data_IF_694982564149
#
_entry.id   IF_694982564149
#
_cell.length_a   1.000
_cell.length_b   1.000
_cell.length_c   1.000
_cell.angle_alpha   90.00
_cell.angle_beta   90.00
_cell.angle_gamma   90.00
#
_symmetry.space_group_name_H-M   'P 1'
#
loop_
_entity.id
_entity.type
_entity.pdbx_description
1 polymer ?
#
# COMPACT_ATOMS: atom_id res chain seq x y z
N UNK A 1 5.95 -12.47 20.09
CA UNK A 1 6.88 -13.57 19.69
C UNK A 1 6.21 -14.61 18.29
N UNK A 2 5.34 -13.95 17.83
CA UNK A 2 4.97 -14.38 16.61
C UNK A 2 5.48 -13.52 15.25
N UNK A 3 5.82 -12.67 15.21
CA UNK A 3 6.59 -11.39 14.22
C UNK A 3 7.34 -11.90 13.73
N UNK A 4 8.64 -12.17 13.83
CA UNK A 4 9.77 -12.70 13.55
C UNK A 4 10.09 -14.21 12.99
N UNK A 5 9.08 -14.28 12.78
CA UNK A 5 9.17 -15.90 12.12
C UNK A 5 9.06 -15.55 10.57
N UNK A 6 10.86 -16.35 10.16
CA UNK A 6 11.23 -16.84 8.86
C UNK A 6 11.98 -15.19 8.16
N UNK A 7 12.10 -14.16 9.05
CA UNK A 7 12.46 -13.20 8.93
C UNK A 7 14.09 -12.67 8.07
N UNK A 8 14.88 -13.61 8.31
CA UNK A 8 15.99 -14.04 7.21
C UNK A 8 15.52 -14.43 5.99
N UNK A 9 14.74 -15.65 6.04
CA UNK A 9 14.28 -15.64 4.58
C UNK A 9 13.61 -14.69 4.34
N UNK A 10 12.50 -13.83 4.55
CA UNK A 10 12.14 -12.80 4.37
C UNK A 10 13.11 -11.40 3.71
N UNK A 11 14.56 -11.57 4.32
CA UNK A 11 15.42 -10.54 3.91
C UNK A 11 16.22 -10.82 3.08
N UNK A 12 16.46 -12.61 2.65
CA UNK A 12 16.82 -12.99 1.24
C UNK A 12 16.26 -13.01 0.37
N UNK A 13 14.91 -13.21 0.14
CA UNK A 13 13.84 -13.26 -1.08
C UNK A 13 13.62 -11.04 -1.15
N UNK A 14 13.68 -10.35 -0.21
CA UNK A 14 14.02 -9.19 -0.87
C UNK A 14 15.01 -8.88 -1.62
N UNK A 15 16.21 -9.25 -0.88
CA UNK A 15 17.78 -9.31 -1.77
C UNK A 15 18.08 -9.51 -3.07
N UNK A 16 17.23 -11.01 -3.45
CA UNK A 16 17.04 -11.33 -4.71
C UNK A 16 16.32 -10.66 -5.03
N UNK A 17 15.01 -10.69 -5.12
CA UNK A 17 14.02 -9.59 -5.79
C UNK A 17 14.87 -8.81 -6.41
N UNK A 18 15.55 -8.08 -5.66
CA UNK A 18 16.26 -6.63 -6.06
C UNK A 18 17.48 -6.48 -7.05
N UNK A 19 17.83 -8.05 -7.28
CA UNK A 19 18.98 -8.56 -8.18
C UNK A 19 18.28 -8.77 -9.72
N UNK A 20 17.25 -9.61 -9.06
CA UNK A 20 16.71 -10.77 -10.29
C UNK A 20 15.55 -9.50 -11.02
N UNK A 21 14.62 -8.47 -10.43
CA UNK A 21 13.74 -7.70 -10.98
C UNK A 21 14.43 -7.25 -12.51
N UNK A 22 13.75 -6.58 -12.97
CA UNK A 22 13.80 -5.88 -14.24
C UNK A 22 14.06 -3.78 -13.77
N UNK A 23 14.95 -3.19 -13.65
CA UNK A 23 14.89 -2.01 -13.13
C UNK A 23 14.11 -0.77 -13.34
N UNK A 24 13.91 -1.04 -14.83
CA UNK A 24 13.34 0.06 -15.32
C UNK A 24 11.75 -0.18 -15.02
N UNK A 25 11.33 -1.26 -15.66
CA UNK A 25 10.04 -1.94 -15.61
C UNK A 25 9.42 -1.53 -14.02
N UNK A 26 10.27 -1.96 -12.83
CA UNK A 26 10.38 -1.73 -11.68
C UNK A 26 9.67 -0.06 -11.38
N UNK A 27 10.52 0.94 -11.98
CA UNK A 27 10.29 1.87 -11.92
C UNK A 27 8.81 3.00 -12.40
N UNK A 28 8.77 2.14 -13.56
CA UNK A 28 7.29 2.41 -14.25
C UNK A 28 6.02 2.26 -13.18
N UNK A 29 6.23 0.78 -12.81
CA UNK A 29 5.37 0.01 -12.02
C UNK A 29 5.04 1.04 -10.55
N UNK A 30 6.30 1.58 -9.78
CA UNK A 30 6.36 2.06 -8.85
C UNK A 30 5.40 4.12 -9.26
N UNK A 31 5.82 4.08 -10.52
CA UNK A 31 4.57 5.55 -10.59
C UNK A 31 3.39 5.17 -10.93
N UNK A 32 2.52 4.02 -11.06
CA UNK A 32 1.23 3.94 -11.25
C UNK A 32 1.09 4.10 -9.28
N UNK A 33 1.77 3.44 -8.03
CA UNK A 33 1.55 3.49 -7.25
C UNK A 33 2.08 2.21 -6.67
N UNK A 34 1.96 1.16 -7.20
CA UNK A 34 2.95 0.12 -6.59
C UNK A 34 3.96 0.41 -5.60
N UNK A 35 3.68 -0.44 -4.75
CA UNK A 35 5.44 -0.58 -3.51
C UNK A 35 6.27 -0.98 -4.22
N UNK A 36 7.58 -0.43 -3.69
CA UNK A 36 8.53 -1.26 -4.08
C UNK A 36 8.74 -2.80 -4.35
N UNK A 37 8.68 -3.19 -3.31
CA UNK A 37 8.83 -5.06 -3.70
C UNK A 37 7.58 -5.47 -4.24
N UNK A 38 6.04 -4.93 -4.65
CA UNK A 38 5.30 -5.72 -5.54
C UNK A 38 6.05 -5.59 -6.73
N UNK A 39 6.00 -4.29 -6.79
CA UNK A 39 6.90 -3.84 -8.20
C UNK A 39 8.19 -4.63 -8.62
N UNK A 40 9.10 -5.02 -8.05
CA UNK A 40 10.31 -5.87 -7.95
C UNK A 40 9.40 -7.29 -8.30
N UNK A 41 8.81 -7.40 -7.32
CA UNK A 41 7.85 -9.16 -7.46
C UNK A 41 7.30 -9.28 -8.62
N UNK A 42 6.38 -8.64 -9.30
CA UNK A 42 6.34 -8.54 -10.78
C UNK A 42 6.92 -8.57 -11.63
N UNK A 43 8.50 -8.34 -11.51
CA UNK A 43 8.97 -7.87 -12.83
C UNK A 43 10.40 -9.35 -12.66
N UNK A 44 10.25 -10.26 -11.60
CA UNK A 44 11.04 -11.87 -11.65
C UNK A 44 10.70 -12.70 -12.45
N UNK A 45 11.45 -13.35 -12.83
CA UNK A 45 11.13 -14.94 -13.71
C UNK A 45 10.01 -15.66 -12.68
N UNK A 46 8.93 -16.40 -13.46
CA UNK A 46 8.05 -16.99 -12.52
C UNK A 46 7.89 -18.15 -12.12
N UNK A 47 9.13 -18.92 -12.09
CA UNK A 47 9.78 -19.71 -11.12
C UNK A 47 10.48 -19.31 -9.47
N UNK A 48 10.62 -17.66 -9.80
CA UNK A 48 10.98 -17.55 -8.84
C UNK A 48 9.53 -16.51 -7.89
N UNK A 49 8.78 -15.79 -8.76
CA UNK A 49 7.65 -16.05 -8.23
C UNK A 49 6.55 -17.09 -7.13
N UNK A 50 6.65 -18.16 -7.72
CA UNK A 50 6.71 -19.23 -6.99
C UNK A 50 6.91 -19.43 -6.26
N UNK A 51 8.13 -19.69 -5.96
CA UNK A 51 9.18 -19.11 -4.31
C UNK A 51 8.61 -17.96 -3.77
N UNK A 52 8.49 -16.60 -4.11
CA UNK A 52 7.94 -15.81 -3.44
C UNK A 52 6.28 -16.19 -2.55
N UNK A 53 5.47 -16.49 -3.43
CA UNK A 53 4.15 -16.68 -2.81
C UNK A 53 4.64 -18.03 -2.02
N UNK A 54 4.53 -19.09 -2.06
CA UNK A 54 5.08 -20.46 -1.29
C UNK A 54 5.28 -20.07 0.30
N UNK A 55 6.49 -19.03 0.38
CA UNK A 55 7.41 -18.05 1.45
C UNK A 55 6.38 -17.19 2.26
N UNK A 56 5.48 -16.77 1.77
CA UNK A 56 4.83 -15.59 2.20
C UNK A 56 3.43 -16.50 2.15
N UNK A 57 2.88 -17.37 1.96
CA UNK A 57 1.69 -17.61 2.63
C UNK A 57 1.97 -18.97 3.57
N UNK A 58 3.44 -19.74 3.87
CA UNK A 58 3.83 -20.37 4.55
C UNK A 58 3.80 -19.33 5.91
N UNK A 59 4.51 -18.39 5.40
CA UNK A 59 4.85 -17.29 7.06
C UNK A 59 3.28 -16.69 7.15
N UNK A 60 2.49 -16.33 6.77
CA UNK A 60 1.10 -16.04 7.42
C UNK A 60 0.46 -16.92 7.77
N UNK A 61 0.83 -18.17 7.22
CA UNK A 61 -0.51 -19.31 8.18
C UNK A 61 0.23 -19.46 9.37
N UNK A 62 1.73 -19.70 9.29
CA UNK A 62 2.36 -19.65 11.15
C UNK A 62 1.99 -18.54 11.86
N UNK A 63 2.59 -17.46 11.08
CA UNK A 63 2.20 -16.17 12.19
C UNK A 63 0.51 -16.08 12.71
N UNK A 64 -0.42 -16.69 11.65
CA UNK A 64 -2.06 -16.39 12.41
C UNK A 64 -2.02 -17.33 12.93
N UNK A 65 -1.42 -19.06 12.67
CA UNK A 65 -1.73 -20.01 14.15
C UNK A 65 -1.06 -19.57 15.11
N UNK A 66 0.15 -18.60 15.02
CA UNK A 66 0.62 -18.38 16.35
C UNK A 66 -0.24 -17.37 17.39
N UNK A 67 -1.03 -16.30 16.30
CA UNK A 67 -1.78 -15.32 17.16
C UNK A 67 -2.89 -16.04 17.54
N UNK A 68 -3.11 -17.15 16.57
CA UNK A 68 -4.70 -18.10 16.69
C UNK A 68 -4.19 -18.54 19.02
N UNK A 69 -3.35 -19.26 19.02
CA UNK A 69 -2.82 -19.41 20.34
C UNK A 69 -2.62 -19.06 21.30
N UNK A 70 -2.18 -17.62 21.34
CA UNK A 70 -1.72 -16.87 21.95
C UNK A 70 -2.66 -15.34 22.01
N UNK A 71 -3.40 -15.16 21.11
CA UNK A 71 -4.46 -14.00 21.18
C UNK A 71 -5.90 -14.54 21.39
N UNK A 72 -5.96 -16.06 20.98
CA UNK A 72 -7.51 -16.51 20.50
C UNK A 72 -8.22 -15.71 19.30
N UNK A 73 -8.76 -17.19 18.67
CA UNK A 73 -9.18 -17.25 16.81
C UNK A 73 -10.22 -16.47 16.77
N UNK A 74 -10.81 -15.98 17.58
CA UNK A 74 -11.88 -14.37 17.11
C UNK A 74 -10.82 -13.22 16.97
N UNK A 75 -10.03 -12.67 17.99
CA UNK A 75 -8.95 -11.59 17.40
C UNK A 75 -8.30 -11.91 16.20
N UNK A 76 -7.25 -13.08 16.09
CA UNK A 76 -7.14 -13.50 14.66
C UNK A 76 -8.37 -13.53 13.20
N UNK A 77 -9.39 -13.86 13.77
CA UNK A 77 -10.20 -13.43 12.32
C UNK A 77 -10.43 -12.13 12.48
N UNK A 78 -10.53 -11.37 13.52
CA UNK A 78 -10.81 -10.28 13.28
C UNK A 78 -9.37 -8.92 12.70
N UNK A 79 -8.39 -9.59 12.73
CA UNK A 79 -7.06 -9.35 11.88
C UNK A 79 -6.52 -9.64 10.44
N UNK A 80 -7.11 -11.00 10.28
CA UNK A 80 -7.68 -11.07 8.90
C UNK A 80 -8.52 -10.50 7.90
N UNK A 81 -9.62 -10.31 8.23
CA UNK A 81 -10.13 -9.32 8.03
C UNK A 81 -10.05 -7.92 7.74
N UNK A 82 -9.07 -7.53 8.49
CA UNK A 82 -8.75 -6.13 8.62
C UNK A 82 -7.08 -6.29 7.56
N UNK A 83 -6.31 -7.05 7.26
CA UNK A 83 -5.17 -7.11 6.69
C UNK A 83 -6.22 -7.49 5.23
N UNK A 84 -7.65 -8.18 4.71
CA UNK A 84 -8.04 -8.18 3.66
C UNK A 84 -8.64 -6.68 3.13
N UNK A 85 -8.73 -5.21 4.42
CA UNK A 85 -8.84 -4.51 3.57
C UNK A 85 -7.78 -3.88 2.88
N UNK A 86 -6.32 -4.63 3.05
CA UNK A 86 -5.20 -3.76 1.77
C UNK A 86 -4.96 -5.01 0.84
N UNK A 87 -4.79 -3.99 -0.42
CA UNK A 87 -4.59 -4.66 -2.00
C UNK A 87 -3.73 -5.96 -1.50
N UNK A 88 -2.65 -5.90 -1.45
CA UNK A 88 -1.64 -7.11 -1.65
C UNK A 88 -2.14 -8.24 -0.62
N UNK A 89 -2.59 -7.69 0.54
CA UNK A 89 -2.42 -8.87 1.53
C UNK A 89 -4.65 -9.46 0.69
N UNK A 90 -5.11 -8.66 0.52
CA UNK A 90 -6.40 -9.19 -0.41
C UNK A 90 -5.64 -10.47 -0.99
N UNK A 91 -5.36 -9.71 -2.12
CA UNK A 91 -4.46 -10.55 -3.22
C UNK A 91 -4.01 -12.21 -2.74
N UNK A 92 -3.36 -12.27 -1.78
CA UNK A 92 -2.69 -12.64 -1.29
C UNK A 92 -3.42 -13.66 -0.37
N UNK A 93 -4.57 -13.88 0.36
CA UNK A 93 -5.64 -14.62 0.83
C UNK A 93 -6.75 -15.21 -0.06
N UNK A 94 -6.98 -13.85 -1.12
CA UNK A 94 -8.05 -14.50 -1.65
C UNK A 94 -7.73 -15.33 -3.34
N UNK A 95 -6.14 -15.17 -3.35
CA UNK A 95 -5.83 -15.83 -4.87
C UNK A 95 -4.71 -16.55 -4.70
N UNK A 96 -3.46 -16.33 -4.56
CA UNK A 96 -2.42 -16.04 -4.53
C UNK A 96 -1.90 -17.41 -3.04
N UNK A 97 -2.47 -17.47 -2.32
CA UNK A 97 -2.48 -18.47 -1.47
C UNK A 97 -3.54 -19.66 -1.41
N UNK A 98 -4.67 -19.58 -2.38
CA UNK A 98 -5.27 -20.60 -2.64
C UNK A 98 -4.89 -21.30 -4.07
N UNK A 99 -4.45 -20.51 -4.91
CA UNK A 99 -4.27 -21.10 -5.99
C UNK A 99 -2.80 -20.77 -6.80
N UNK A 100 -1.67 -22.27 -6.29
CA UNK A 100 -0.34 -21.83 -6.63
C UNK A 100 -0.08 -21.57 -7.83
N UNK A 101 -0.78 -21.81 -8.93
CA UNK A 101 -0.52 -21.05 -10.07
C UNK A 101 -0.83 -19.36 -10.53
N UNK A 102 -1.62 -19.08 -9.42
CA UNK A 102 -2.08 -18.05 -10.27
C UNK A 102 -0.62 -16.66 -10.44
N UNK A 103 0.16 -16.57 -9.62
CA UNK A 103 1.26 -15.99 -9.75
C UNK A 103 1.72 -15.83 -10.87
N UNK A 104 2.10 -17.00 -11.14
CA UNK A 104 2.76 -17.29 -12.20
C UNK A 104 2.24 -17.10 -13.28
N UNK A 105 1.03 -17.23 -13.86
CA UNK A 105 -0.14 -17.39 -15.01
C UNK A 105 -0.25 -15.61 -15.17
N UNK A 106 -0.88 -14.77 -14.31
CA UNK A 106 -1.42 -13.85 -14.20
C UNK A 106 -0.24 -12.66 -14.32
N UNK A 107 0.58 -13.05 -13.26
CA UNK A 107 1.65 -11.58 -12.56
C UNK A 107 2.87 -11.49 -14.10
N UNK A 108 3.09 -12.17 -14.58
CA UNK A 108 4.66 -12.29 -15.92
C UNK A 108 4.12 -11.17 -16.76
N UNK A 109 3.14 -11.05 -17.35
CA UNK A 109 2.24 -10.26 -17.95
C UNK A 109 2.11 -8.41 -17.34
N UNK A 110 1.80 -8.58 -16.60
CA UNK A 110 1.96 -6.98 -15.62
C UNK A 110 3.40 -6.84 -15.83
N UNK A 111 4.23 -7.54 -15.38
CA UNK A 111 6.24 -6.89 -15.28
C UNK A 111 6.30 -6.91 -16.57
N UNK A 112 6.08 -7.74 -18.07
CA UNK A 112 6.69 -7.76 -19.08
C UNK A 112 6.44 -6.37 -20.03
N UNK A 113 7.20 -6.06 -20.77
CA UNK A 113 6.14 -4.74 -21.74
C UNK A 113 6.04 -3.59 -21.14
N UNK A 114 6.48 -3.32 -19.75
CA UNK A 114 5.66 -2.28 -18.90
C UNK A 114 6.00 -0.67 -19.98
N UNK A 115 6.73 -0.82 -20.20
CA UNK A 115 7.38 0.46 -21.37
C UNK A 115 5.84 0.62 -22.30
N UNK A 116 5.17 -0.64 -23.08
CA UNK A 116 4.53 -0.61 -24.33
C UNK A 116 3.40 0.00 -23.39
N UNK A 117 2.40 -1.12 -23.13
CA UNK A 117 1.31 -0.84 -22.37
C UNK A 117 1.02 0.20 -21.62
N UNK A 118 2.26 0.60 -20.78
CA UNK A 118 2.20 1.79 -20.15
C UNK A 118 2.54 3.24 -20.86
N UNK A 119 2.84 3.48 -22.26
CA UNK A 119 3.65 4.85 -22.81
C UNK A 119 2.35 5.51 -22.82
N UNK A 120 1.50 5.15 -23.56
CA UNK A 120 -0.10 6.16 -23.20
C UNK A 120 0.09 7.00 -22.61
N UNK A 121 0.11 6.48 -21.01
CA UNK A 121 -0.24 7.16 -19.94
C UNK A 121 1.01 7.61 -19.07
N UNK A 122 2.23 7.37 -19.85
CA UNK A 122 3.52 8.06 -19.24
C UNK A 122 3.08 9.37 -18.40
N UNK A 123 2.86 10.26 -19.07
CA UNK A 123 2.83 11.70 -18.50
C UNK A 123 1.77 11.80 -17.32
N UNK A 124 0.72 11.01 -17.17
CA UNK A 124 -0.64 10.93 -15.85
C UNK A 124 0.16 10.64 -14.94
N UNK A 125 1.16 9.18 -15.28
CA UNK A 125 1.95 8.50 -14.30
C UNK A 125 3.11 9.36 -13.60
N UNK A 126 3.62 10.21 -14.69
CA UNK A 126 4.68 10.38 -13.93
C UNK A 126 4.27 12.09 -13.24
N UNK A 127 3.01 12.51 -13.60
CA UNK A 127 2.41 13.92 -12.95
C UNK A 127 1.75 13.47 -11.38
N UNK A 128 1.01 11.91 -11.60
CA UNK A 128 0.77 11.91 -9.88
C UNK A 128 1.94 11.16 -9.45
N UNK A 129 3.09 10.31 -9.85
CA UNK A 129 4.30 9.69 -9.00
C UNK A 129 4.77 11.17 -8.28
N UNK A 130 5.42 12.33 -8.69
CA UNK A 130 5.89 13.20 -9.02
C UNK A 130 5.15 14.20 -7.47
N UNK A 131 3.85 14.35 -7.67
CA UNK A 131 2.99 15.21 -6.80
C UNK A 131 2.78 13.90 -5.27
N UNK A 132 2.23 12.90 -5.61
CA UNK A 132 2.44 11.71 -4.81
C UNK A 132 3.88 11.89 -3.72
N UNK A 133 5.30 12.12 -4.20
CA UNK A 133 6.28 12.14 -3.94
C UNK A 133 6.56 13.55 -2.58
N UNK A 134 6.11 14.53 -3.43
CA UNK A 134 6.34 15.93 -2.67
C UNK A 134 5.46 15.65 -1.35
N UNK A 135 4.02 15.60 -1.70
CA UNK A 135 2.73 15.49 -1.04
C UNK A 135 3.34 14.33 0.57
N UNK A 136 3.87 13.56 0.21
CA UNK A 136 4.23 12.22 1.48
C UNK A 136 5.07 13.36 2.37
N UNK A 137 6.15 14.19 1.54
CA UNK A 137 6.87 14.86 2.51
C UNK A 137 6.27 15.80 2.88
N UNK A 138 5.26 16.31 2.44
CA UNK A 138 5.02 17.60 3.23
C UNK A 138 4.12 17.58 4.35
N UNK A 139 2.84 15.95 4.24
CA UNK A 139 2.05 15.27 5.20
C UNK A 139 2.83 15.24 5.97
N UNK A 140 4.09 14.43 6.30
CA UNK A 140 5.00 14.13 7.23
C UNK A 140 5.47 15.51 8.26
N UNK A 141 5.73 15.93 7.42
CA UNK A 141 6.28 17.91 7.97
C UNK A 141 5.14 18.15 8.60
N UNK A 142 3.96 18.57 8.39
CA UNK A 142 2.70 19.26 9.13
C UNK A 142 2.75 18.23 10.49
N UNK A 143 2.63 16.97 10.07
CA UNK A 143 2.18 16.14 10.98
C UNK A 143 3.02 15.68 12.17
N UNK A 144 4.83 15.81 12.10
CA UNK A 144 5.95 15.76 12.81
C UNK A 144 5.45 17.22 13.59
N UNK A 145 5.13 18.51 12.63
CA UNK A 145 5.25 19.46 13.57
C UNK A 145 4.09 20.30 14.08
N UNK A 146 2.64 19.24 13.73
CA UNK A 146 1.99 19.20 14.80
C UNK A 146 2.12 18.66 16.29
N UNK A 147 2.87 17.03 16.33
CA UNK A 147 3.48 15.81 17.19
C UNK A 147 4.56 16.90 18.23
N UNK A 148 5.00 17.72 17.60
CA UNK A 148 6.13 18.41 18.12
C UNK A 148 5.13 19.74 19.04
N UNK A 149 4.74 20.30 18.46
CA UNK A 149 4.16 21.70 19.03
C UNK A 149 3.19 21.47 20.34
N UNK A 150 2.33 19.90 20.31
CA UNK A 150 1.89 19.11 21.30
C UNK A 150 2.58 18.80 22.26
N UNK A 151 3.68 18.17 22.27
CA UNK A 151 4.82 18.35 23.01
C UNK A 151 5.40 19.08 23.62
N UNK A 152 5.60 20.19 23.11
CA UNK A 152 6.16 21.57 23.85
C UNK A 152 5.24 22.31 24.37
N UNK A 153 4.40 22.15 24.50
CA UNK A 153 2.69 23.01 25.32
C UNK A 153 3.06 22.20 26.77
N UNK A 154 3.57 23.03 27.48
CA UNK A 154 3.83 22.39 28.83
C UNK A 154 2.25 22.89 29.67
N UNK A 155 2.07 21.80 30.91
CA UNK A 155 1.11 21.59 31.82
C UNK A 155 0.51 22.79 32.23
N UNK A 156 -0.23 23.10 31.21
CA UNK A 156 -1.52 23.90 32.17
C UNK A 156 -2.79 23.21 31.76
N UNK A 157 -3.28 22.68 33.07
CA UNK A 157 -4.26 21.38 32.96
C UNK A 157 -5.60 22.04 32.32
N UNK A 158 -5.89 23.68 31.83
CA UNK A 158 -6.99 23.58 32.32
C UNK A 158 -7.30 24.21 30.30
N UNK A 159 -6.50 24.25 29.69
CA UNK A 159 -6.33 24.77 28.14
C UNK A 159 -5.81 23.72 27.35
N UNK A 160 -4.81 22.95 27.89
CA UNK A 160 -4.18 21.17 27.45
C UNK A 160 -5.35 21.23 26.19
N UNK A 161 -6.34 20.52 26.45
CA UNK A 161 -7.14 19.44 25.77
C UNK A 161 -7.49 20.12 24.34
N UNK A 162 -7.82 21.87 24.97
CA UNK A 162 -8.31 22.60 23.36
C UNK A 162 -7.32 22.77 22.79
N UNK A 163 -6.13 22.95 23.15
CA UNK A 163 -5.24 23.46 21.58
C UNK A 163 -4.85 22.84 21.14
N UNK A 164 -4.58 21.50 21.99
CA UNK A 164 -4.46 19.65 21.23
C UNK A 164 -5.18 19.98 20.66
N UNK A 165 -6.57 19.77 20.38
CA UNK A 165 -7.34 19.55 19.52
C UNK A 165 -7.42 20.33 18.28
N UNK A 166 -7.45 21.76 18.73
CA UNK A 166 -7.30 22.74 17.60
C UNK A 166 -6.11 22.69 16.70
N UNK A 167 -4.87 22.26 17.10
CA UNK A 167 -3.63 22.07 16.52
C UNK A 167 -3.69 20.55 15.19
N UNK A 168 -4.26 19.51 16.24
CA UNK A 168 -4.80 18.35 15.56
C UNK A 168 -5.53 18.91 14.12
N UNK A 169 -6.94 19.40 14.92
CA UNK A 169 -8.03 19.62 13.90
C UNK A 169 -7.56 20.31 12.18
N UNK A 170 -6.43 21.37 13.10
CA UNK A 170 -6.24 21.92 11.39
C UNK A 170 -4.82 21.67 11.04
N UNK A 171 -3.85 20.68 11.55
CA UNK A 171 -3.06 19.42 10.56
C UNK A 171 -3.62 18.81 9.92
N UNK A 172 -5.04 18.42 10.43
CA UNK A 172 -5.23 17.10 9.77
C UNK A 172 -6.26 17.64 8.57
N UNK A 173 -6.84 18.74 8.39
CA UNK A 173 -7.71 19.24 8.07
C UNK A 173 -7.02 20.02 6.57
N UNK A 174 -5.38 20.16 6.63
CA UNK A 174 -4.61 20.04 5.49
C UNK A 174 -4.49 19.15 4.94
N UNK A 175 -3.49 18.10 6.09
CA UNK A 175 -3.53 16.76 5.29
C UNK A 175 -4.11 16.48 4.63
N UNK A 176 -5.46 16.10 5.22
CA UNK A 176 -6.97 16.00 4.46
C UNK A 176 -7.03 16.06 2.93
N UNK A 177 -6.91 17.48 2.69
CA UNK A 177 -6.84 18.14 1.45
C UNK A 177 -6.15 18.18 0.31
N UNK A 178 -4.64 17.95 1.11
CA UNK A 178 -3.29 17.41 0.30
C UNK A 178 -3.61 16.11 -0.28
N UNK A 179 -4.12 15.03 0.48
CA UNK A 179 -4.56 13.82 -0.11
C UNK A 179 -5.68 13.79 -0.55
N UNK A 180 -6.58 14.87 -1.05
CA UNK A 180 -7.43 14.59 -1.48
C UNK A 180 -6.81 14.91 -3.36
N UNK A 181 -5.63 15.82 -3.29
CA UNK A 181 -4.88 16.40 -4.57
C UNK A 181 -4.32 15.06 -5.00
N UNK A 182 -3.80 13.88 -4.25
CA UNK A 182 -3.25 12.91 -4.99
C UNK A 182 -4.16 11.69 -5.28
N UNK A 183 -5.38 11.59 -4.34
CA UNK A 183 -6.44 11.08 -4.64
C UNK A 183 -7.75 11.18 -5.95
N UNK A 184 -7.24 12.31 -6.55
CA UNK A 184 -7.82 12.77 -7.99
C UNK A 184 -6.86 12.56 -8.61
N UNK A 185 -5.16 12.92 -8.86
CA UNK A 185 -4.28 12.75 -9.61
C UNK A 185 -4.15 10.51 -9.91
N UNK A 186 -4.69 10.36 -8.66
CA UNK A 186 -4.28 8.38 -8.54
C UNK A 186 -5.32 8.37 -9.60
N UNK A 187 -6.92 8.85 -9.43
CA UNK A 187 -7.77 8.48 -10.50
C UNK A 187 -7.74 8.74 -11.48
N UNK A 188 -6.86 9.80 -12.50
CA UNK A 188 -6.69 9.49 -13.03
C UNK A 188 -5.86 8.75 -13.57
N UNK A 189 -4.36 8.89 -13.39
CA UNK A 189 -3.80 7.28 -13.78
C UNK A 189 -4.25 6.36 -13.78
N UNK A 190 -5.15 5.68 -13.09
CA UNK A 190 -5.76 4.71 -12.68
C UNK A 190 -6.47 4.73 -14.03
N UNK A 191 -7.57 5.56 -13.84
CA UNK A 191 -8.25 5.41 -15.63
C UNK A 191 -7.73 5.27 -16.82
N UNK A 192 -6.36 5.41 -16.78
CA UNK A 192 -5.74 5.21 -17.61
C UNK A 192 -5.25 3.97 -17.97
N UNK A 193 -4.57 3.68 -17.24
CA UNK A 193 -3.85 2.41 -17.06
C UNK A 193 -4.36 1.45 -16.66
N UNK A 194 -5.40 1.03 -15.82
CA UNK A 194 -6.10 -0.05 -15.91
C UNK A 194 -7.04 -0.81 -17.12
N UNK A 195 -7.39 0.21 -18.28
CA UNK A 195 -7.95 -0.62 -19.36
C UNK A 195 -6.81 -0.55 -20.78
N UNK A 196 -5.63 -0.04 -20.40
CA UNK A 196 -4.89 -0.48 -21.35
C UNK A 196 -3.84 -1.70 -20.44
N UNK A 197 -3.78 -2.18 -19.33
CA UNK A 197 -2.94 -3.42 -18.90
C UNK A 197 -4.11 -4.49 -19.06
N UNK A 198 -5.94 -4.09 -18.81
CA UNK A 198 -6.57 -4.63 -19.23
C UNK A 198 -6.48 -5.24 -20.72
N UNK A 199 -6.16 -4.59 -21.92
CA UNK A 199 -6.35 -4.58 -22.90
C UNK A 199 -4.83 -5.82 -23.39
N UNK A 200 -3.81 -5.44 -22.98
CA UNK A 200 -2.90 -5.84 -22.87
C UNK A 200 -2.38 -7.15 -22.47
N UNK A 201 -3.21 -7.62 -21.18
CA UNK A 201 -2.78 -8.65 -20.15
C UNK A 201 -4.07 -9.02 -19.34
N UNK A 202 -5.31 -8.76 -20.01
CA UNK A 202 -6.47 -9.53 -19.85
C UNK A 202 -6.81 -8.86 -18.10
N UNK A 203 -8.28 -8.97 -18.13
CA UNK A 203 -9.10 -8.97 -16.75
C UNK A 203 -8.39 -9.07 -15.39
N UNK A 204 -7.88 -10.34 -15.64
CA UNK A 204 -7.15 -10.65 -14.27
C UNK A 204 -5.99 -9.57 -13.60
N UNK A 205 -5.19 -9.90 -14.48
CA UNK A 205 -3.98 -9.16 -14.21
C UNK A 205 -4.39 -7.29 -14.20
N UNK A 206 -5.07 -7.05 -14.52
CA UNK A 206 -5.87 -5.04 -14.76
C UNK A 206 -6.67 -5.35 -12.97
N UNK A 207 -7.55 -6.58 -12.94
CA UNK A 207 -7.97 -6.67 -11.11
C UNK A 207 -6.92 -6.82 -10.58
N UNK A 208 -5.96 -7.41 -10.81
CA UNK A 208 -4.97 -7.51 -9.56
C UNK A 208 -3.83 -6.35 -9.10
N UNK A 209 -3.58 -5.51 -10.39
CA UNK A 209 -3.14 -4.07 -10.00
C UNK A 209 -4.34 -3.58 -9.36
N UNK A 210 -5.34 -2.84 -9.95
CA UNK A 210 -6.10 -2.31 -9.15
C UNK A 210 -6.20 -2.33 -8.11
N UNK A 211 -6.79 -3.77 -7.19
CA UNK A 211 -6.82 -4.35 -6.22
C UNK A 211 -5.14 -3.41 -5.27
N UNK A 212 -4.60 -4.10 -5.90
CA UNK A 212 -2.77 -3.77 -5.00
C UNK A 212 -2.90 -2.42 -4.76
N UNK A 213 -3.31 -1.35 -6.27
CA UNK A 213 -3.16 0.03 -5.45
C UNK A 213 -3.98 1.29 -4.83
N UNK A 214 -4.85 0.24 -5.01
CA UNK A 214 -6.48 0.94 -4.85
C UNK A 214 -6.94 0.64 -3.48
N UNK A 215 -7.15 -0.62 -2.73
CA UNK A 215 -7.82 -1.12 -1.82
C UNK A 215 -7.23 -0.78 -0.60
N UNK A 216 -7.38 0.20 0.43
CA UNK A 216 -6.59 0.56 1.33
C UNK A 216 -5.29 1.43 1.00
N UNK A 217 -6.28 2.44 -0.23
CA UNK A 217 -4.93 3.49 -0.46
C UNK A 217 -4.66 4.55 0.47
N UNK A 218 -5.73 5.21 1.07
CA UNK A 218 -5.12 5.88 2.27
C UNK A 218 -4.66 5.53 3.67
N UNK A 219 -4.99 4.29 3.40
CA UNK A 219 -4.14 3.62 4.78
C UNK A 219 -2.43 3.12 4.97
N UNK A 220 -2.21 2.88 3.17
CA UNK A 220 -1.25 2.69 2.83
C UNK A 220 -0.57 4.10 2.62
N UNK A 221 -0.65 4.65 2.38
CA UNK A 221 -0.70 6.19 1.98
C UNK A 221 0.29 7.11 3.77
N UNK A 222 -0.90 7.01 4.36
CA UNK A 222 -0.49 7.72 5.45
C UNK A 222 0.46 7.14 6.49
N UNK A 223 0.76 5.55 6.56
CA UNK A 223 1.16 4.73 7.01
C UNK A 223 0.58 4.31 8.41
N UNK A 224 0.91 3.34 8.97
CA UNK A 224 -0.31 3.10 10.15
C UNK A 224 -0.32 4.14 11.31
N UNK A 225 0.69 4.93 11.63
CA UNK A 225 0.37 5.88 13.19
C UNK A 225 -0.52 7.19 12.73
N UNK A 226 -0.16 7.36 11.37
CA UNK A 226 -1.48 8.80 11.07
C UNK A 226 -2.99 8.02 10.69
N UNK A 227 -2.80 6.59 9.84
CA UNK A 227 -3.98 6.25 9.87
C UNK A 227 -4.75 6.04 10.84
N UNK A 228 -4.11 5.34 12.20
CA UNK A 228 -4.85 5.13 13.21
C UNK A 228 -5.15 6.56 13.73
N UNK A 229 -4.63 7.55 13.90
CA UNK A 229 -5.81 9.34 14.15
C UNK A 229 -6.11 9.36 13.40
N UNK A 230 -6.18 9.23 12.36
CA UNK A 230 -7.40 9.41 11.43
C UNK A 230 -8.63 9.02 11.81
N UNK A 231 -8.71 7.36 11.96
CA UNK A 231 -9.61 6.66 12.60
C UNK A 231 -10.22 7.07 13.23
N UNK A 232 -9.32 7.18 15.00
CA UNK A 232 -9.12 7.11 15.96
C UNK A 232 -10.29 8.40 16.53
N UNK A 233 -10.00 9.38 15.37
CA UNK A 233 -10.91 10.91 16.04
C UNK A 233 -11.62 10.99 14.41
N UNK A 234 -11.78 10.35 13.71
CA UNK A 234 -12.57 10.45 12.98
C UNK A 234 -12.83 11.71 12.20
N UNK A 235 -11.41 11.91 11.74
CA UNK A 235 -10.81 13.22 10.73
C UNK A 235 -11.86 13.04 9.71
N UNK A 236 -11.90 14.24 8.80
CA UNK A 236 -13.17 13.72 7.78
C UNK A 236 -12.00 13.72 6.73
N UNK A 237 -12.72 12.53 5.50
CA UNK A 237 -11.90 12.56 4.03
C UNK A 237 -11.92 13.62 3.63
N UNK A 238 -11.10 14.26 2.28
CA UNK A 238 -11.49 14.88 1.43
C UNK A 238 -12.50 13.66 0.60
N UNK A 239 -13.69 14.16 0.01
CA UNK A 239 -14.49 14.08 -1.40
C UNK A 239 -13.59 13.39 -2.35
N UNK A 240 -12.67 13.65 -2.83
CA UNK A 240 -11.91 13.14 -3.87
C UNK A 240 -11.33 11.68 -3.96
N UNK A 241 -11.41 11.47 -2.71
CA UNK A 241 -10.96 10.02 -1.86
C UNK A 241 -12.09 9.29 -1.81
N UNK A 242 -13.01 9.68 -1.83
CA UNK A 242 -14.54 8.56 -1.75
C UNK A 242 -14.32 7.02 -2.90
N UNK A 243 -14.40 6.42 -2.23
CA UNK A 243 -14.08 5.03 -3.22
C UNK A 243 -12.62 4.35 -3.10
N UNK A 244 -12.04 4.98 -2.48
CA UNK A 244 -10.28 4.37 -2.13
C UNK A 244 -10.10 3.98 -0.97
#
# INVERSE_FOLDING_TARGET
MCNNIDSDKTRRIIQRASVESRPNDVTLLQQIGLKKFTAQFFTVPPSFMKEVIHMACSKHEQQLQCGSVFEGDEVTRRRIEDLRTLGNHKMMFDYECLNDTFATSVYPCIGTDVTLWSAPCAEIMTNYWDLRTNVNQEIMSIYDTAVSTVKKLKPRASLQNVFQNFVFQHAMSKIAKLEGDKCQLFNEMRNCVLPRLMQQCGFEAAFAVNTSIGLGYLRTERRERLNLDFRNFDYVLDARCEGL
#
